data_IF_009080339237
#
_entry.id   IF_009080339237
#
_cell.length_a   1.000
_cell.length_b   1.000
_cell.length_c   1.000
_cell.angle_alpha   90.00
_cell.angle_beta   90.00
_cell.angle_gamma   90.00
#
_symmetry.space_group_name_H-M   'P 1'
#
loop_
_entity.id
_entity.type
_entity.pdbx_description
1 polymer ?
#
# COMPACT_ATOMS: atom_id res chain seq x y z
N UNK A 1 -8.94 -9.12 -24.13
CA UNK A 1 -8.20 -8.39 -24.87
C UNK A 1 -7.08 -8.21 -23.82
N UNK A 2 -5.66 -8.10 -24.73
CA UNK A 2 -4.68 -7.98 -23.60
C UNK A 2 -4.50 -6.56 -23.06
N UNK A 3 -4.58 -5.97 -21.77
CA UNK A 3 -4.43 -4.87 -20.94
C UNK A 3 -3.00 -5.00 -21.01
N UNK A 4 -2.37 -3.57 -20.99
CA UNK A 4 -1.36 -3.15 -20.42
C UNK A 4 -1.27 -2.35 -19.13
N UNK A 5 -0.76 -2.63 -18.26
CA UNK A 5 -0.47 -1.34 -17.37
C UNK A 5 1.30 -1.47 -16.72
N UNK A 6 1.65 -0.60 -16.25
CA UNK A 6 3.33 0.12 -15.44
C UNK A 6 2.97 -0.45 -14.13
N UNK A 7 3.37 -1.57 -13.53
CA UNK A 7 3.39 -1.79 -12.49
C UNK A 7 4.89 -2.32 -11.64
N UNK A 8 4.97 -0.91 -10.57
CA UNK A 8 6.45 -0.89 -10.09
C UNK A 8 7.16 -0.82 -11.06
N UNK A 9 6.91 0.21 -11.75
CA UNK A 9 8.12 0.96 -12.85
C UNK A 9 8.10 0.09 -13.92
N UNK A 10 7.71 -1.50 -14.13
CA UNK A 10 7.50 -2.09 -15.63
C UNK A 10 6.60 -2.30 -15.88
N UNK A 11 6.27 -2.32 -17.78
CA UNK A 11 4.94 -2.70 -17.99
C UNK A 11 5.01 -4.25 -18.11
N UNK A 12 3.57 -4.48 -17.85
CA UNK A 12 2.77 -5.87 -17.52
C UNK A 12 1.52 -5.90 -18.69
N UNK A 13 2.00 -7.02 -19.31
CA UNK A 13 0.42 -7.15 -20.39
C UNK A 13 -0.08 -8.50 -19.92
N UNK A 14 -1.02 -8.69 -20.25
CA UNK A 14 -1.97 -9.71 -19.36
C UNK A 14 -3.45 -9.50 -19.56
N UNK A 15 -4.17 -10.88 -20.06
CA UNK A 15 -5.78 -10.67 -20.38
C UNK A 15 -6.10 -11.24 -18.98
N UNK A 16 -7.65 -10.19 -18.99
CA UNK A 16 -8.21 -10.21 -17.73
C UNK A 16 -9.60 -8.95 -18.61
N UNK A 17 -10.69 -9.56 -18.03
CA UNK A 17 -11.92 -9.18 -17.97
C UNK A 17 -11.90 -7.52 -17.36
N UNK A 18 -12.45 -6.33 -18.19
CA UNK A 18 -11.95 -5.07 -17.77
C UNK A 18 -12.33 -4.79 -16.54
N UNK A 19 -13.69 -5.57 -16.10
CA UNK A 19 -14.34 -5.35 -14.48
C UNK A 19 -13.63 -5.69 -13.39
N UNK A 20 -13.00 -6.78 -14.02
CA UNK A 20 -11.76 -7.49 -13.01
C UNK A 20 -11.21 -6.42 -11.81
N UNK A 21 -11.73 -6.66 -10.70
CA UNK A 21 -10.75 -5.73 -9.28
C UNK A 21 -9.01 -5.80 -10.00
N UNK A 22 -8.63 -4.55 -9.48
CA UNK A 22 -7.30 -4.82 -9.71
C UNK A 22 -6.63 -5.37 -9.13
N UNK A 23 -6.94 -5.75 -7.49
CA UNK A 23 -6.57 -6.79 -6.53
C UNK A 23 -6.14 -8.33 -6.77
N UNK A 24 -7.08 -8.72 -7.73
CA UNK A 24 -6.86 -10.08 -8.40
C UNK A 24 -5.79 -9.88 -9.48
N UNK A 25 -5.91 -9.06 -10.82
CA UNK A 25 -5.69 -8.73 -11.54
C UNK A 25 -3.87 -9.17 -10.73
N UNK A 26 -3.31 -8.36 -9.71
CA UNK A 26 -2.28 -8.42 -9.19
C UNK A 26 -1.87 -9.70 -8.22
N UNK A 27 -2.83 -10.19 -7.55
CA UNK A 27 -2.54 -11.70 -6.87
C UNK A 27 -2.56 -12.90 -7.94
N UNK A 28 -3.50 -13.03 -8.71
CA UNK A 28 -4.05 -13.95 -9.71
C UNK A 28 -3.43 -14.33 -10.51
N UNK A 29 -3.01 -12.95 -11.25
CA UNK A 29 -2.59 -12.65 -12.90
C UNK A 29 -1.35 -12.84 -12.91
N UNK A 30 -1.04 -11.62 -11.99
CA UNK A 30 0.50 -11.06 -12.19
C UNK A 30 1.03 -11.90 -10.39
N UNK A 31 0.59 -12.74 -10.20
CA UNK A 31 1.56 -13.40 -9.12
C UNK A 31 2.21 -12.47 -8.22
N UNK A 32 1.40 -11.22 -7.95
CA UNK A 32 2.09 -10.23 -6.63
C UNK A 32 1.28 -10.40 -5.62
N UNK A 33 1.17 -11.39 -4.76
CA UNK A 33 0.98 -11.46 -3.89
C UNK A 33 0.67 -10.70 -2.33
N UNK A 34 1.19 -9.78 -2.11
CA UNK A 34 2.12 -8.67 -0.86
C UNK A 34 0.75 -8.42 -0.75
N UNK A 35 -0.50 -7.76 -2.21
CA UNK A 35 -1.25 -7.00 -1.52
C UNK A 35 -2.20 -8.09 -1.19
N UNK A 36 -3.41 -7.89 -0.27
CA UNK A 36 -4.01 -9.08 0.43
C UNK A 36 -5.38 -8.70 0.60
N UNK A 37 -6.25 -9.63 0.30
CA UNK A 37 -7.52 -9.36 0.24
C UNK A 37 -8.61 -9.79 1.56
N UNK A 38 -9.15 -8.79 2.41
CA UNK A 38 -10.16 -8.64 3.46
C UNK A 38 -11.08 -8.54 3.61
N UNK A 39 -11.93 -7.34 2.98
CA UNK A 39 -12.98 -7.05 3.50
C UNK A 39 -14.03 -7.22 1.50
N UNK A 40 -13.24 -6.64 0.86
CA UNK A 40 -13.85 -6.74 -0.56
C UNK A 40 -14.52 -5.46 -0.57
N UNK A 41 -14.62 -4.56 -0.08
CA UNK A 41 -15.58 -3.36 0.54
C UNK A 41 -15.60 -2.37 0.64
N UNK A 42 -13.58 -2.20 0.19
CA UNK A 42 -12.75 -0.72 0.70
C UNK A 42 -13.08 -0.31 1.87
N UNK A 43 -12.93 -1.07 3.31
CA UNK A 43 -13.15 -0.54 4.20
C UNK A 43 -11.69 -0.92 5.25
N UNK A 44 -11.55 -2.41 5.11
CA UNK A 44 -10.38 -2.76 6.03
C UNK A 44 -8.76 -2.12 5.45
N UNK A 45 -8.41 -1.75 4.20
CA UNK A 45 -7.14 -1.38 4.12
C UNK A 45 -6.36 -1.90 3.27
N UNK A 46 -6.85 -3.79 4.05
CA UNK A 46 -5.17 -4.76 3.09
C UNK A 46 -5.35 -4.73 2.04
N UNK A 47 -5.97 -4.36 1.05
CA UNK A 47 -5.98 -4.37 -0.62
C UNK A 47 -4.96 -2.61 -0.86
N UNK A 48 -4.76 -1.77 -0.15
CA UNK A 48 -3.91 -0.90 -0.39
C UNK A 48 -2.90 -1.05 -1.22
N UNK A 49 -2.92 0.28 -3.10
CA UNK A 49 -2.02 0.06 -3.43
C UNK A 49 -1.74 1.38 -3.76
N UNK A 50 -0.59 1.89 -4.09
CA UNK A 50 -0.60 3.34 -5.09
C UNK A 50 -1.27 3.51 -6.23
N UNK A 51 -1.70 4.30 -6.58
CA UNK A 51 -1.85 4.61 -8.05
C UNK A 51 -1.72 6.06 -8.42
N UNK A 52 -0.55 6.51 -9.09
CA UNK A 52 -0.20 7.63 -9.45
C UNK A 52 0.08 8.05 -8.24
N UNK A 53 0.93 7.51 -7.19
CA UNK A 53 1.30 7.63 -5.58
C UNK A 53 0.78 7.47 -4.73
N UNK A 54 -0.97 8.00 -5.26
CA UNK A 54 -1.58 8.27 -4.01
C UNK A 54 -2.70 6.49 -3.46
N UNK A 55 -3.04 6.53 -2.27
CA UNK A 55 -3.48 5.22 -1.69
C UNK A 55 -4.69 4.96 -2.08
N UNK A 56 -5.25 3.52 -2.61
CA UNK A 56 -6.49 2.94 -3.86
C UNK A 56 -6.41 1.76 -3.56
N UNK A 57 -7.90 1.86 -2.90
CA UNK A 57 -8.22 0.24 -2.11
C UNK A 57 -8.56 -0.80 -3.71
N UNK A 58 -7.54 -1.43 -4.04
CA UNK A 58 -7.44 -2.20 -5.27
C UNK A 58 -8.65 -3.22 -5.09
N UNK A 59 -9.44 -3.64 -4.02
CA UNK A 59 -10.44 -4.60 -4.15
C UNK A 59 -11.89 -4.28 -4.85
N UNK A 60 -12.46 -3.27 -4.81
CA UNK A 60 -13.49 -2.22 -5.59
C UNK A 60 -12.77 -1.48 -6.56
N UNK A 61 -11.47 -1.40 -7.18
CA UNK A 61 -11.41 -0.78 -8.12
C UNK A 61 -11.21 -1.89 -9.23
N UNK A 62 -12.06 -1.49 -10.60
CA UNK A 62 -11.81 -2.23 -11.89
C UNK A 62 -10.65 -1.65 -12.41
N UNK A 63 -9.92 -3.24 -13.47
CA UNK A 63 -8.50 -3.30 -14.19
C UNK A 63 -9.00 -1.80 -14.65
N UNK A 64 -9.99 -1.72 -15.28
CA UNK A 64 -9.63 -0.80 -16.83
C UNK A 64 -9.85 0.90 -16.17
N UNK A 65 -9.90 1.24 -15.01
CA UNK A 65 -10.49 2.11 -13.91
C UNK A 65 -8.61 2.49 -13.81
N UNK A 66 -8.27 1.95 -13.74
CA UNK A 66 -6.50 2.23 -13.51
C UNK A 66 -6.09 3.12 -14.80
N UNK A 67 -6.26 2.99 -16.40
CA UNK A 67 -5.81 3.63 -17.40
C UNK A 67 -4.33 3.39 -17.44
N UNK A 68 -3.36 4.49 -18.24
CA UNK A 68 -2.66 4.78 -17.84
C UNK A 68 -1.34 5.28 -17.18
N UNK A 69 -2.02 5.03 -15.82
CA UNK A 69 -1.36 5.29 -14.08
C UNK A 69 -0.89 4.48 -13.64
N UNK A 70 0.58 4.81 -13.45
CA UNK A 70 1.46 4.27 -12.94
C UNK A 70 1.05 3.03 -11.34
N UNK A 71 1.16 2.21 -11.16
CA UNK A 71 0.79 1.31 -9.97
C UNK A 71 2.00 0.80 -9.49
N UNK A 72 1.83 1.52 -8.25
CA UNK A 72 2.67 1.03 -7.06
C UNK A 72 2.02 -0.42 -5.63
N UNK A 73 2.82 -1.38 -5.99
CA UNK A 73 2.76 -2.16 -4.75
C UNK A 73 3.58 -2.14 -3.53
N UNK A 74 3.35 -3.54 -2.43
CA UNK A 74 4.02 -3.49 -1.82
C UNK A 74 5.43 -3.96 -2.08
N UNK A 75 5.61 -4.77 -2.92
CA UNK A 75 6.53 -5.13 -3.31
C UNK A 75 7.77 -4.26 -4.09
N UNK A 76 6.65 -3.06 -4.76
CA UNK A 76 7.72 -2.01 -5.19
C UNK A 76 8.19 -0.76 -4.78
N UNK A 77 7.58 -0.93 -3.32
CA UNK A 77 7.43 0.54 -2.50
C UNK A 77 8.71 1.16 -2.09
N UNK A 78 9.55 0.50 -1.24
CA UNK A 78 11.05 0.01 -1.26
C UNK A 78 11.35 0.77 -1.95
N UNK A 79 11.64 1.21 -3.73
CA UNK A 79 12.03 2.01 -4.51
C UNK A 79 11.80 3.29 -4.10
N UNK A 80 10.78 4.10 -3.66
CA UNK A 80 10.69 4.97 -2.90
C UNK A 80 11.12 5.88 -1.64
N UNK A 81 11.64 6.95 -1.61
CA UNK A 81 12.15 7.17 -0.25
C UNK A 81 11.29 7.45 0.90
N UNK A 82 9.97 7.52 0.73
CA UNK A 82 9.40 7.43 2.04
C UNK A 82 8.62 5.86 1.98
N UNK A 83 8.67 5.12 1.11
CA UNK A 83 8.58 3.38 1.16
C UNK A 83 9.78 2.79 1.72
N UNK A 84 10.77 3.33 1.61
CA UNK A 84 11.97 2.58 1.97
C UNK A 84 11.62 2.83 3.81
N UNK A 85 11.76 4.03 4.31
CA UNK A 85 12.02 4.70 5.47
C UNK A 85 10.68 3.88 6.30
N UNK A 86 9.53 3.99 5.66
CA UNK A 86 8.53 3.22 6.54
C UNK A 86 9.24 1.63 6.59
N UNK A 87 9.35 1.52 5.93
CA UNK A 87 10.17 -0.44 5.68
C UNK A 87 10.94 -0.47 6.96
N UNK A 88 12.38 0.08 6.81
CA UNK A 88 12.94 0.18 7.46
C UNK A 88 12.46 0.60 9.27
N UNK A 89 11.74 1.16 9.08
CA UNK A 89 10.85 1.54 10.67
C UNK A 89 10.07 0.54 11.46
N UNK A 90 9.66 -0.19 10.34
CA UNK A 90 8.51 -1.57 10.40
C UNK A 90 9.24 -2.67 11.03
N UNK A 91 10.73 -2.75 10.39
CA UNK A 91 11.66 -3.91 10.75
C UNK A 91 12.34 -3.07 12.30
N UNK A 92 12.80 -2.19 12.09
CA UNK A 92 13.20 -1.92 13.50
C UNK A 92 12.75 -1.85 14.44
N UNK A 93 11.17 -1.76 14.64
CA UNK A 93 9.92 -1.81 16.30
C UNK A 93 9.66 -3.07 16.22
N UNK A 94 9.52 -3.92 14.99
CA UNK A 94 8.84 -5.21 15.20
C UNK A 94 7.66 -4.99 14.85
N UNK A 95 7.07 -4.14 14.11
CA UNK A 95 5.97 -3.62 13.96
C UNK A 95 4.53 -5.24 13.83
N UNK A 96 4.94 -6.22 13.48
CA UNK A 96 4.42 -7.69 12.51
C UNK A 96 3.82 -8.17 13.60
N UNK A 97 2.66 -8.80 13.83
CA UNK A 97 2.39 -9.74 14.34
C UNK A 97 1.86 -10.85 13.73
N UNK A 98 0.60 -11.51 13.09
CA UNK A 98 0.20 -12.24 11.79
C UNK A 98 0.88 -11.90 10.35
N UNK A 99 0.89 -9.83 10.51
CA UNK A 99 1.44 -9.65 8.83
C UNK A 99 0.34 -9.53 8.20
N UNK A 100 -0.93 -10.33 8.06
CA UNK A 100 -1.75 -9.76 7.11
C UNK A 100 -2.41 -8.51 6.61
N UNK A 101 -2.24 -7.38 7.41
CA UNK A 101 -2.80 -6.15 6.99
C UNK A 101 -1.26 -5.50 7.13
N UNK A 102 -0.39 -5.41 7.04
CA UNK A 102 1.15 -4.89 7.27
C UNK A 102 1.04 -4.03 5.83
N UNK A 103 1.26 -5.38 4.66
CA UNK A 103 1.11 -4.56 3.50
C UNK A 103 0.41 -3.11 3.51
N UNK A 104 -1.09 -3.34 3.48
CA UNK A 104 -2.11 -2.20 3.25
C UNK A 104 -1.50 -1.31 4.16
N UNK A 105 -0.76 -0.84 5.32
CA UNK A 105 -0.63 -0.66 6.69
C UNK A 105 0.94 0.79 6.18
N UNK A 106 1.72 -0.47 5.36
CA UNK A 106 2.51 0.09 4.71
C UNK A 106 2.56 0.89 3.59
N UNK A 107 1.54 0.35 2.85
CA UNK A 107 1.36 1.45 1.48
C UNK A 107 0.42 2.59 1.97
N UNK A 108 -0.44 2.70 3.02
CA UNK A 108 -1.09 3.96 3.93
C UNK A 108 -0.30 5.12 4.25
N UNK A 109 0.90 4.41 5.13
CA UNK A 109 2.02 4.68 5.89
C UNK A 109 3.07 5.76 4.69
N UNK A 110 3.49 5.02 3.86
CA UNK A 110 4.15 5.54 2.65
C UNK A 110 3.62 6.59 1.85
N UNK A 111 2.52 6.76 1.88
CA UNK A 111 1.71 7.72 1.10
C UNK A 111 1.27 9.07 2.21
N UNK A 112 1.66 8.89 3.17
CA UNK A 112 1.20 9.92 4.11
C UNK A 112 2.52 10.70 4.08
N UNK A 113 3.69 9.77 4.61
CA UNK A 113 5.20 10.72 4.66
C UNK A 113 4.98 11.12 3.01
N UNK A 114 5.14 10.85 2.11
CA UNK A 114 5.25 11.47 0.81
C UNK A 114 4.56 12.32 0.92
N UNK A 115 2.99 12.85 1.52
CA UNK A 115 2.48 13.95 0.90
C UNK A 115 3.10 14.78 2.09
N UNK A 116 3.03 14.23 3.45
CA UNK A 116 3.41 15.05 5.00
C UNK A 116 4.33 14.50 5.47
N UNK A 117 5.78 14.94 5.17
CA UNK A 117 6.70 14.67 5.70
C UNK A 117 6.79 14.60 7.15
N UNK A 118 6.44 15.40 8.09
CA UNK A 118 6.32 15.80 9.29
C UNK A 118 4.60 15.63 9.76
N UNK A 119 4.43 14.30 10.02
CA UNK A 119 2.77 14.44 10.47
C UNK A 119 2.65 14.56 11.86
N UNK A 120 1.93 15.06 12.35
CA UNK A 120 1.39 15.00 13.77
C UNK A 120 0.75 13.73 14.12
N UNK A 121 -0.06 13.59 15.17
CA UNK A 121 -0.95 12.61 15.56
C UNK A 121 -2.47 12.13 15.02
N UNK A 122 -2.86 13.65 14.72
CA UNK A 122 -3.77 13.81 14.03
C UNK A 122 -3.76 13.33 12.27
N UNK A 123 -2.49 13.90 11.99
CA UNK A 123 -2.20 13.66 10.87
C UNK A 123 -2.53 11.79 10.30
N UNK A 124 -1.65 11.29 11.49
CA UNK A 124 -1.45 9.54 11.56
C UNK A 124 -2.39 9.09 11.62
N UNK A 125 -3.51 9.37 12.71
CA UNK A 125 -4.73 9.24 12.70
C UNK A 125 -5.84 8.60 11.80
N UNK A 126 -5.65 10.18 11.06
CA UNK A 126 -6.95 10.69 9.78
C UNK A 126 -6.40 9.21 8.60
N UNK A 127 -4.83 9.30 8.48
CA UNK A 127 -4.55 8.68 7.66
C UNK A 127 -4.55 7.13 7.59
N UNK A 128 -4.40 6.60 8.83
CA UNK A 128 -4.57 5.37 9.24
C UNK A 128 -5.62 4.58 9.49
N UNK A 129 -6.57 5.21 9.94
CA UNK A 129 -8.20 4.97 10.34
C UNK A 129 -8.88 4.24 9.19
N UNK A 130 -8.37 3.97 8.20
CA UNK A 130 -9.51 3.04 7.09
C UNK A 130 -8.15 1.72 7.23
N UNK A 131 -7.53 1.83 7.60
CA UNK A 131 -6.28 0.19 7.91
C UNK A 131 -6.63 -0.72 9.34
N UNK A 132 -7.45 -1.38 9.27
CA UNK A 132 -7.99 -2.11 10.22
C UNK A 132 -6.66 -3.42 10.64
N UNK A 133 -6.01 -3.65 11.83
CA UNK A 133 -5.24 -4.81 12.24
C UNK A 133 -6.20 -5.47 13.18
N UNK A 134 -5.97 -6.72 13.10
CA UNK A 134 -7.33 -7.88 14.25
C UNK A 134 -6.01 -8.20 15.00
N UNK A 135 -4.52 -8.18 14.87
CA UNK A 135 -3.59 -8.35 16.09
C UNK A 135 -3.60 -7.10 16.82
N UNK A 136 -4.11 -5.71 16.67
CA UNK A 136 -3.84 -4.32 17.21
C UNK A 136 -2.58 -4.07 17.35
N UNK A 137 -1.97 -3.69 16.17
CA UNK A 137 -0.35 -3.17 16.48
C UNK A 137 -0.49 -1.80 16.32
N UNK A 138 -1.76 -0.97 16.11
CA UNK A 138 -1.73 0.04 15.98
C UNK A 138 -0.52 1.09 16.61
N UNK A 139 -0.24 0.78 17.79
CA UNK A 139 0.60 1.41 19.01
C UNK A 139 1.99 1.58 18.42
N UNK A 140 2.55 0.43 17.69
CA UNK A 140 3.39 -0.07 16.88
C UNK A 140 3.64 0.88 15.33
N UNK A 141 2.53 0.69 14.70
CA UNK A 141 2.44 1.32 13.68
C UNK A 141 2.71 2.53 13.70
N UNK A 142 1.99 3.30 14.54
CA UNK A 142 2.12 5.25 14.94
C UNK A 142 3.60 5.24 14.89
N UNK A 143 3.99 4.43 16.03
CA UNK A 143 5.73 4.94 16.52
C UNK A 143 6.65 4.61 15.31
N UNK A 144 6.43 3.53 14.59
CA UNK A 144 7.03 3.37 13.11
C UNK A 144 7.04 4.99 12.47
N UNK A 145 5.54 5.19 12.17
CA UNK A 145 5.71 6.20 10.96
C UNK A 145 6.49 7.52 11.67
N UNK A 146 6.29 7.45 12.87
CA UNK A 146 7.23 8.89 13.87
C UNK A 146 8.47 8.58 13.94
N UNK A 147 8.81 7.49 13.67
CA UNK A 147 10.58 7.20 13.32
C UNK A 147 10.74 7.19 11.97
N UNK A 148 9.86 6.56 10.66
CA UNK A 148 10.63 6.65 9.39
C UNK A 148 9.99 8.61 9.17
N UNK A 149 9.15 9.11 9.82
CA UNK A 149 9.23 10.94 9.19
C UNK A 149 10.55 11.42 10.05
N UNK A 150 11.44 11.00 11.20
CA UNK A 150 12.27 11.74 12.03
C UNK A 150 13.79 11.49 11.42
N UNK A 151 13.83 10.48 10.36
CA UNK A 151 14.94 9.83 9.90
C UNK A 151 15.37 10.80 8.67
N UNK A 152 16.45 11.27 8.33
CA UNK A 152 16.54 12.07 7.57
C UNK A 152 17.04 11.92 6.26
N UNK A 153 17.06 12.25 5.64
CA UNK A 153 17.42 11.94 3.97
C UNK A 153 19.29 11.61 4.58
N UNK A 154 19.81 10.68 4.26
CA UNK A 154 21.28 10.82 4.26
C UNK A 154 21.62 10.91 2.92
#
# INVERSE_FOLDING_TARGET
MATTLTINGEQKSFDAPADMPLLWVLRDVLGLTGTKFGCGIAQCGACTVHIDGKPVRSCVLPVSAVRDRPVTTVEGIGASPAGAKVQKAWLDLEVVQCGYCQSGQIMSAAALLAATPNPDDSDIDAAMAGNICRCGTYVRIRAAIKQAASQRQS
#
